data_IF_679784924945
#
_entry.id   IF_679784924945
#
_cell.length_a   1.000
_cell.length_b   1.000
_cell.length_c   1.000
_cell.angle_alpha   90.00
_cell.angle_beta   90.00
_cell.angle_gamma   90.00
#
_symmetry.space_group_name_H-M   'P 1'
#
loop_
_entity.id
_entity.type
_entity.pdbx_description
1 polymer ?
#
# COMPACT_ATOMS: atom_id res chain seq x y z
N UNK A 1 -22.07 -35.45 -47.71
CA UNK A 1 -20.42 -35.01 -47.25
C UNK A 1 -19.95 -33.92 -47.31
N UNK A 2 -19.38 -33.53 -46.03
CA UNK A 2 -19.00 -31.94 -46.03
C UNK A 2 -17.63 -32.79 -45.46
N UNK A 3 -16.28 -32.02 -46.64
CA UNK A 3 -15.20 -32.42 -47.10
C UNK A 3 -14.59 -31.38 -45.81
N UNK A 4 -13.46 -32.23 -44.67
CA UNK A 4 -12.80 -31.55 -43.46
C UNK A 4 -11.84 -30.61 -44.13
N UNK A 5 -12.03 -29.68 -43.74
CA UNK A 5 -10.71 -28.66 -43.99
C UNK A 5 -9.70 -29.16 -42.94
N UNK A 6 -8.24 -29.15 -43.73
CA UNK A 6 -6.85 -30.09 -43.00
C UNK A 6 -6.91 -28.80 -41.60
N UNK A 7 -6.34 -28.97 -40.50
CA UNK A 7 -5.88 -28.28 -39.68
C UNK A 7 -4.33 -27.85 -40.33
N UNK A 8 -4.21 -26.72 -40.07
CA UNK A 8 -2.85 -25.89 -40.67
C UNK A 8 -1.84 -26.56 -39.85
N UNK A 9 -0.75 -27.15 -40.24
CA UNK A 9 0.34 -27.18 -39.36
C UNK A 9 0.58 -26.38 -38.77
N UNK A 10 0.97 -25.71 -37.90
CA UNK A 10 1.64 -25.16 -37.11
C UNK A 10 3.69 -25.12 -37.40
N UNK A 11 3.52 -25.05 -37.77
CA UNK A 11 5.42 -24.82 -38.15
C UNK A 11 6.03 -24.54 -36.85
N UNK A 12 6.74 -25.28 -36.55
CA UNK A 12 7.78 -25.49 -35.61
C UNK A 12 9.05 -25.15 -35.83
N UNK A 13 9.04 -23.94 -36.30
CA UNK A 13 10.77 -23.11 -36.41
C UNK A 13 10.89 -22.06 -35.62
N UNK A 14 11.02 -21.96 -34.58
CA UNK A 14 11.45 -21.08 -33.52
C UNK A 14 11.49 -19.37 -33.64
N UNK A 15 10.47 -19.18 -33.45
CA UNK A 15 9.72 -18.12 -33.38
C UNK A 15 8.56 -17.42 -33.88
N UNK A 16 7.54 -17.61 -33.45
CA UNK A 16 6.32 -16.87 -33.49
C UNK A 16 6.79 -15.49 -32.98
N UNK A 17 6.51 -14.46 -34.24
CA UNK A 17 6.94 -13.39 -34.25
C UNK A 17 6.28 -12.33 -32.78
N UNK A 18 4.88 -12.90 -32.24
CA UNK A 18 4.69 -11.76 -31.16
C UNK A 18 5.27 -12.42 -29.85
N UNK A 19 5.77 -13.44 -29.45
CA UNK A 19 6.73 -14.49 -28.58
C UNK A 19 8.01 -13.26 -29.04
N UNK A 20 8.43 -13.42 -29.81
CA UNK A 20 9.94 -12.83 -30.28
C UNK A 20 9.75 -11.49 -30.17
N UNK A 21 8.95 -10.76 -30.11
CA UNK A 21 8.71 -9.38 -29.76
C UNK A 21 8.56 -9.20 -27.78
N UNK A 22 7.89 -10.02 -27.45
CA UNK A 22 7.93 -9.91 -25.94
C UNK A 22 9.63 -10.20 -25.33
N UNK A 23 10.09 -11.47 -25.89
CA UNK A 23 11.47 -11.50 -25.65
C UNK A 23 12.62 -10.32 -25.96
N UNK A 24 12.31 -9.72 -26.79
CA UNK A 24 12.83 -8.19 -26.76
C UNK A 24 13.13 -7.86 -26.25
N UNK A 25 11.41 -7.07 -25.73
CA UNK A 25 11.46 -6.02 -24.91
C UNK A 25 11.66 -6.42 -23.36
N UNK A 26 12.23 -7.86 -23.12
CA UNK A 26 11.94 -8.51 -21.54
C UNK A 26 13.65 -8.26 -21.96
N UNK A 27 15.09 -8.79 -22.73
CA UNK A 27 15.68 -8.56 -22.71
C UNK A 27 16.51 -7.48 -23.15
N UNK A 28 16.02 -6.38 -23.57
CA UNK A 28 15.93 -4.96 -23.13
C UNK A 28 15.79 -4.28 -21.80
N UNK A 29 14.41 -4.60 -21.54
CA UNK A 29 14.20 -4.20 -20.01
C UNK A 29 15.10 -5.15 -18.60
N UNK A 30 16.11 -6.04 -19.19
CA UNK A 30 16.81 -6.57 -18.57
C UNK A 30 18.78 -6.11 -18.88
N UNK A 31 18.71 -5.52 -19.76
CA UNK A 31 19.80 -4.86 -20.29
C UNK A 31 20.01 -3.25 -19.38
N UNK A 32 18.75 -3.06 -19.29
CA UNK A 32 18.17 -1.64 -18.47
C UNK A 32 18.32 -2.02 -16.94
N UNK A 33 18.75 -3.22 -16.64
CA UNK A 33 18.94 -3.01 -15.28
C UNK A 33 17.34 -3.09 -14.44
N UNK A 34 16.20 -3.10 -15.12
CA UNK A 34 14.52 -3.01 -14.85
C UNK A 34 13.95 -4.18 -14.48
N UNK A 35 14.99 -5.34 -14.54
CA UNK A 35 13.76 -6.83 -14.48
C UNK A 35 13.72 -6.81 -13.37
N UNK A 36 12.87 -7.54 -12.80
CA UNK A 36 12.45 -7.75 -11.21
C UNK A 36 12.51 -9.31 -11.27
N UNK A 37 12.25 -9.91 -10.40
CA UNK A 37 12.66 -11.15 -9.81
C UNK A 37 11.58 -11.43 -8.61
N UNK A 38 10.95 -12.34 -8.63
CA UNK A 38 10.21 -12.55 -7.66
C UNK A 38 10.92 -13.55 -6.48
N UNK A 39 11.11 -13.48 -5.32
CA UNK A 39 11.80 -13.92 -4.19
C UNK A 39 10.86 -14.88 -3.63
N UNK A 40 11.25 -16.39 -3.50
CA UNK A 40 10.36 -17.53 -2.07
C UNK A 40 10.84 -17.41 -1.02
N UNK A 41 9.53 -16.66 0.00
CA UNK A 41 10.12 -16.92 1.23
C UNK A 41 9.40 -18.28 1.73
N UNK A 42 10.48 -18.91 2.16
CA UNK A 42 10.23 -20.50 2.78
C UNK A 42 10.15 -20.55 4.46
N UNK A 43 9.19 -19.77 5.11
CA UNK A 43 9.30 -19.35 6.50
C UNK A 43 7.64 -18.34 6.53
N UNK A 44 7.00 -18.81 7.47
CA UNK A 44 6.18 -17.57 8.75
C UNK A 44 6.90 -16.39 8.36
N UNK A 45 5.84 -15.52 8.45
CA UNK A 45 6.09 -14.18 8.05
C UNK A 45 6.49 -13.54 9.56
N UNK A 46 7.22 -12.93 9.55
CA UNK A 46 7.63 -12.44 10.68
C UNK A 46 9.22 -11.36 10.18
N UNK A 47 9.84 -11.27 11.61
CA UNK A 47 10.95 -10.09 11.44
C UNK A 47 11.93 -10.80 11.02
N UNK A 48 12.14 -12.44 11.26
CA UNK A 48 13.26 -13.62 10.34
C UNK A 48 12.47 -14.29 9.38
N UNK A 49 12.98 -14.48 8.19
CA UNK A 49 12.28 -15.41 6.69
C UNK A 49 13.37 -16.12 6.32
N UNK A 50 13.11 -17.09 5.86
CA UNK A 50 14.40 -18.17 5.05
C UNK A 50 13.79 -17.36 3.41
N UNK A 51 14.68 -17.39 2.77
CA UNK A 51 14.60 -17.23 1.22
C UNK A 51 16.55 -17.91 0.82
N UNK A 52 15.79 -18.64 -0.40
CA UNK A 52 17.19 -19.54 -0.95
C UNK A 52 18.10 -20.31 0.27
N UNK A 53 17.56 -20.88 0.87
CA UNK A 53 18.24 -21.65 2.18
C UNK A 53 18.87 -20.43 3.36
N UNK A 54 18.46 -19.22 3.55
CA UNK A 54 19.13 -18.30 4.10
C UNK A 54 18.26 -17.62 4.73
N UNK A 55 18.92 -17.83 6.00
CA UNK A 55 18.08 -16.76 6.92
C UNK A 55 18.11 -15.35 7.04
N UNK A 56 17.32 -14.56 7.07
CA UNK A 56 17.65 -13.12 6.98
C UNK A 56 16.58 -12.36 7.82
N UNK A 57 17.14 -11.28 8.52
CA UNK A 57 16.39 -10.51 9.46
C UNK A 57 15.84 -9.44 8.07
N UNK A 58 14.05 -9.84 8.25
CA UNK A 58 13.24 -9.11 7.00
C UNK A 58 12.80 -7.08 7.50
N UNK A 59 14.14 -6.21 6.77
CA UNK A 59 13.57 -5.18 6.81
C UNK A 59 12.78 -4.50 5.31
N UNK A 60 12.27 -5.72 4.70
CA UNK A 60 11.29 -5.44 3.29
C UNK A 60 9.78 -5.40 3.66
N UNK A 61 9.42 -5.62 4.67
CA UNK A 61 8.20 -6.25 5.19
C UNK A 61 7.33 -4.44 5.64
N UNK A 62 6.15 -5.00 5.28
CA UNK A 62 5.12 -3.51 5.97
C UNK A 62 4.36 -4.12 6.60
N UNK A 63 4.58 -5.11 7.30
CA UNK A 63 4.45 -5.76 8.75
C UNK A 63 4.66 -4.88 9.86
N UNK A 64 3.91 -4.06 9.92
CA UNK A 64 4.48 -2.45 11.00
C UNK A 64 4.16 -3.26 12.62
N UNK A 65 3.35 -3.72 13.14
CA UNK A 65 2.68 -4.21 14.38
C UNK A 65 3.21 -5.96 14.23
N UNK A 66 3.57 -6.46 13.22
CA UNK A 66 4.20 -7.81 13.66
C UNK A 66 3.03 -8.62 13.86
N UNK A 67 2.02 -8.30 13.14
CA UNK A 67 0.32 -9.07 13.44
C UNK A 67 0.20 -9.97 12.15
N UNK A 68 1.10 -10.38 11.35
CA UNK A 68 0.96 -11.35 10.40
C UNK A 68 1.11 -12.35 10.72
N UNK A 69 2.36 -12.90 11.61
CA UNK A 69 2.70 -14.14 11.58
C UNK A 69 1.95 -14.56 13.42
N UNK A 70 0.68 -13.27 14.02
CA UNK A 70 0.16 -13.84 15.57
C UNK A 70 -0.12 -15.07 15.81
N UNK A 71 0.31 -15.56 16.49
CA UNK A 71 -0.33 -16.77 16.58
C UNK A 71 -2.18 -16.83 16.97
N UNK A 72 -3.01 -15.84 17.51
CA UNK A 72 -3.76 -15.62 18.06
C UNK A 72 -5.02 -15.42 16.60
N UNK A 73 -4.01 -15.05 15.48
CA UNK A 73 -4.71 -14.61 14.40
C UNK A 73 -4.86 -15.93 13.72
N UNK A 74 -3.63 -16.95 13.62
CA UNK A 74 -3.44 -18.12 12.80
C UNK A 74 -4.86 -18.84 13.57
N UNK A 75 -4.43 -19.32 14.90
CA UNK A 75 -6.10 -19.77 15.41
C UNK A 75 -7.43 -19.35 14.67
N UNK A 76 -7.66 -17.88 15.41
CA UNK A 76 -9.11 -17.67 14.33
C UNK A 76 -9.08 -17.87 13.27
N UNK A 77 -8.57 -17.84 12.20
CA UNK A 77 -8.44 -18.13 11.09
C UNK A 77 -8.74 -19.30 11.04
N UNK A 78 -7.89 -20.68 11.84
CA UNK A 78 -8.60 -21.85 11.43
C UNK A 78 -9.84 -22.09 11.49
N UNK A 79 -10.27 -21.48 13.04
CA UNK A 79 -11.47 -21.79 13.58
C UNK A 79 -12.65 -21.25 12.58
N UNK A 80 -12.05 -19.86 11.82
CA UNK A 80 -13.52 -19.18 10.78
C UNK A 80 -13.38 -19.98 9.45
N UNK A 81 -12.26 -21.19 8.93
CA UNK A 81 -12.33 -21.38 7.92
C UNK A 81 -12.97 -22.88 8.20
N UNK A 82 -13.25 -23.44 9.30
CA UNK A 82 -14.14 -24.71 9.39
C UNK A 82 -15.38 -24.13 9.44
N UNK A 83 -15.92 -22.79 10.22
CA UNK A 83 -17.25 -22.46 10.35
C UNK A 83 -17.96 -21.36 9.25
N UNK A 84 -16.91 -21.03 8.63
CA UNK A 84 -17.45 -20.33 6.97
C UNK A 84 -17.15 -21.17 6.16
N UNK A 85 -16.34 -21.59 5.87
CA UNK A 85 -15.46 -22.10 4.71
C UNK A 85 -14.29 -21.42 4.27
N UNK A 86 -13.65 -21.84 2.99
CA UNK A 86 -12.33 -20.99 2.65
C UNK A 86 -12.47 -19.84 1.39
N UNK A 87 -13.79 -19.58 1.08
CA UNK A 87 -14.74 -18.93 -0.43
C UNK A 87 -15.68 -18.22 0.00
N UNK A 88 -15.73 -17.35 -0.62
CA UNK A 88 -17.02 -16.53 -0.49
C UNK A 88 -17.50 -17.20 -2.04
N UNK A 89 -17.84 -17.22 -2.90
CA UNK A 89 -18.17 -18.03 -4.37
C UNK A 89 -19.10 -17.06 -4.80
N UNK A 90 -19.20 -16.03 -4.69
CA UNK A 90 -20.08 -14.48 -5.28
C UNK A 90 -19.39 -13.31 -4.68
N UNK A 91 -19.80 -12.11 -5.93
CA UNK A 91 -19.82 -10.58 -5.23
C UNK A 91 -20.20 -10.60 -3.76
N UNK A 92 -19.95 -9.68 -3.30
CA UNK A 92 -20.65 -9.17 -2.04
C UNK A 92 -22.68 -8.55 -2.36
N UNK A 93 -22.68 -8.16 -3.46
CA UNK A 93 -24.14 -8.03 -3.75
C UNK A 93 -25.11 -9.09 -4.61
N UNK A 94 -24.16 -10.26 -4.70
CA UNK A 94 -25.37 -11.33 -4.94
C UNK A 94 -25.14 -12.17 -3.49
N UNK A 95 -24.32 -13.20 -3.28
CA UNK A 95 -24.09 -14.03 -2.05
C UNK A 95 -23.32 -14.28 -1.38
N UNK A 96 -22.08 -13.16 -1.55
CA UNK A 96 -20.86 -13.19 -1.09
C UNK A 96 -20.53 -12.81 0.34
N UNK A 97 -21.73 -11.81 0.48
CA UNK A 97 -21.28 -10.85 2.04
C UNK A 97 -22.24 -11.67 3.03
N UNK A 98 -20.93 -12.00 3.78
CA UNK A 98 -21.37 -13.06 5.30
C UNK A 98 -21.42 -12.07 6.13
N UNK A 99 -21.86 -12.58 7.28
CA UNK A 99 -22.29 -12.04 8.65
C UNK A 99 -20.63 -11.34 9.25
N UNK A 100 -19.68 -11.66 9.06
CA UNK A 100 -18.07 -11.47 9.66
C UNK A 100 -18.00 -10.20 8.45
N UNK A 101 -18.15 -9.96 7.42
CA UNK A 101 -17.82 -9.02 6.34
C UNK A 101 -18.92 -7.62 7.25
N UNK A 102 -19.81 -7.81 7.63
CA UNK A 102 -21.24 -6.69 8.07
C UNK A 102 -20.65 -6.20 9.27
N UNK A 103 -20.07 -7.35 10.37
CA UNK A 103 -19.29 -6.87 11.33
C UNK A 103 -18.10 -5.99 11.44
N UNK A 104 -16.91 -6.65 10.34
CA UNK A 104 -15.61 -5.86 10.47
C UNK A 104 -16.04 -4.86 9.46
N UNK A 105 -17.19 -4.76 8.68
CA UNK A 105 -17.02 -2.95 7.91
C UNK A 105 -17.87 -2.18 9.27
N UNK A 106 -19.20 -2.26 10.12
CA UNK A 106 -19.24 -2.02 11.16
C UNK A 106 -18.57 -1.41 12.50
N UNK A 107 -17.12 -2.27 12.52
CA UNK A 107 -16.08 -2.44 12.91
C UNK A 107 -15.34 -1.04 12.65
N UNK A 108 -14.66 -1.28 11.40
CA UNK A 108 -13.84 -0.28 10.86
C UNK A 108 -14.40 1.06 11.18
N UNK A 109 -16.29 1.04 10.54
CA UNK A 109 -16.76 2.45 10.09
C UNK A 109 -16.24 3.55 11.74
N UNK A 110 -17.06 2.04 12.54
CA UNK A 110 -16.84 3.15 13.69
C UNK A 110 -15.62 3.54 14.51
N UNK A 111 -14.55 3.02 14.25
CA UNK A 111 -13.40 3.03 14.33
C UNK A 111 -12.60 3.86 14.15
N UNK A 112 -12.45 4.19 12.79
CA UNK A 112 -11.49 4.71 11.55
C UNK A 112 -12.40 5.62 10.71
N UNK A 113 -13.51 5.71 10.84
CA UNK A 113 -14.79 6.58 9.69
C UNK A 113 -14.24 7.76 9.81
N UNK A 114 -13.82 8.71 8.98
CA UNK A 114 -13.78 9.95 8.68
C UNK A 114 -14.65 11.33 9.36
N UNK A 115 -16.18 10.54 9.33
CA UNK A 115 -17.20 11.27 9.98
C UNK A 115 -18.05 10.61 10.71
N UNK A 116 -18.81 11.85 11.29
CA UNK A 116 -19.72 10.97 12.77
C UNK A 116 -20.65 9.37 11.66
N UNK A 117 -21.18 9.29 10.87
CA UNK A 117 -22.48 8.89 10.50
C UNK A 117 -21.30 7.98 8.97
N UNK A 118 -20.33 7.71 9.20
CA UNK A 118 -19.22 6.65 8.51
C UNK A 118 -20.09 5.39 8.78
N UNK A 119 -20.15 4.87 7.34
CA UNK A 119 -20.14 3.44 6.74
C UNK A 119 -18.84 3.13 5.91
N UNK A 120 -18.43 1.81 5.84
CA UNK A 120 -17.27 1.31 5.31
C UNK A 120 -17.79 0.18 4.61
N UNK A 121 -16.83 -0.35 3.24
CA UNK A 121 -16.76 -1.20 2.41
C UNK A 121 -15.86 -1.94 2.37
N UNK A 122 -15.50 -3.29 2.23
CA UNK A 122 -14.23 -4.11 2.71
C UNK A 122 -14.20 -4.73 1.43
N UNK A 123 -12.89 -4.27 0.89
CA UNK A 123 -12.27 -5.04 -0.60
C UNK A 123 -11.46 -5.97 -0.55
N UNK A 124 -10.77 -6.99 -1.75
CA UNK A 124 -10.16 -7.80 -1.32
C UNK A 124 -8.56 -7.29 -1.48
N UNK A 125 -8.30 -5.91 -2.25
CA UNK A 125 -6.94 -5.45 -2.02
C UNK A 125 -7.24 -3.99 -1.97
N UNK A 126 -6.01 -3.18 -1.25
CA UNK A 126 -6.08 -2.00 -1.69
C UNK A 126 -6.10 -1.18 -2.94
N UNK A 127 -5.60 -2.02 -3.83
CA UNK A 127 -5.79 -1.75 -5.43
C UNK A 127 -6.73 -1.54 -5.93
N UNK A 128 -8.03 -2.51 -5.59
CA UNK A 128 -9.06 -2.25 -6.19
C UNK A 128 -10.41 -1.79 -5.30
N UNK A 129 -10.00 -1.22 -3.56
CA UNK A 129 -10.62 -0.22 -3.41
C UNK A 129 -10.39 1.22 -3.85
N UNK A 130 -9.33 1.63 -4.34
CA UNK A 130 -8.97 3.12 -4.81
C UNK A 130 -9.53 3.17 -6.15
N UNK A 131 -9.46 2.35 -7.20
CA UNK A 131 -10.29 2.16 -8.10
C UNK A 131 -11.35 2.48 -8.12
N UNK A 132 -12.52 1.87 -7.45
CA UNK A 132 -13.40 1.82 -6.70
C UNK A 132 -14.24 2.89 -6.50
N UNK A 133 -13.21 3.84 -5.15
CA UNK A 133 -13.95 4.78 -5.36
C UNK A 133 -13.69 5.98 -6.30
N UNK A 134 -12.00 5.91 -6.95
CA UNK A 134 -12.09 7.11 -8.02
C UNK A 134 -13.20 6.38 -8.85
N UNK A 135 -13.79 5.87 -9.50
CA UNK A 135 -14.76 5.11 -10.57
C UNK A 135 -15.71 5.51 -10.32
N UNK A 136 -16.13 5.16 -9.14
CA UNK A 136 -17.80 5.31 -8.93
C UNK A 136 -17.77 6.91 -8.69
N UNK A 137 -17.20 8.12 -8.45
CA UNK A 137 -17.05 9.55 -7.44
C UNK A 137 -17.01 10.25 -8.83
N UNK A 138 -15.78 9.49 -10.26
CA UNK A 138 -15.32 10.67 -11.43
C UNK A 138 -15.88 9.94 -12.53
N UNK A 139 -16.23 10.95 -13.25
CA UNK A 139 -16.40 10.59 -14.66
C UNK A 139 -15.66 11.27 -15.88
N UNK A 140 -16.18 11.64 -16.74
CA UNK A 140 -15.83 12.31 -18.23
C UNK A 140 -15.58 14.04 -18.01
N UNK A 141 -16.51 14.34 -16.64
CA UNK A 141 -16.72 15.90 -16.53
C UNK A 141 -15.77 16.40 -15.21
N UNK A 142 -15.15 14.85 -14.45
CA UNK A 142 -14.49 15.14 -13.21
C UNK A 142 -13.30 15.71 -13.51
N UNK A 143 -12.23 15.90 -13.01
CA UNK A 143 -10.55 17.04 -12.64
C UNK A 143 -10.36 16.16 -11.71
N UNK A 144 -9.19 15.01 -11.83
CA UNK A 144 -9.16 13.99 -10.39
C UNK A 144 -7.41 14.96 -10.12
N UNK A 145 -7.49 15.70 -9.56
CA UNK A 145 -6.19 16.54 -8.56
C UNK A 145 -5.57 15.66 -8.23
N UNK A 146 -4.19 14.77 -8.36
CA UNK A 146 -3.17 14.17 -7.72
C UNK A 146 -1.90 14.32 -7.47
N UNK A 147 -1.41 13.77 -6.46
CA UNK A 147 -0.09 14.26 -6.04
C UNK A 147 1.16 12.98 -6.71
N UNK A 148 1.81 13.81 -7.56
CA UNK A 148 2.88 13.18 -8.37
C UNK A 148 3.42 11.92 -7.75
N UNK A 149 3.07 11.80 -6.59
CA UNK A 149 4.26 10.70 -5.67
C UNK A 149 3.02 9.61 -5.19
N UNK A 150 1.39 10.22 -5.82
CA UNK A 150 0.24 8.81 -5.20
C UNK A 150 0.62 7.66 -5.33
N UNK A 151 0.64 6.46 -5.01
CA UNK A 151 -0.02 5.03 -5.34
C UNK A 151 -0.57 4.65 -6.93
N UNK A 152 0.61 4.30 -7.59
CA UNK A 152 -0.31 3.79 -8.99
C UNK A 152 -1.67 3.59 -9.21
N UNK A 153 -2.41 3.22 -8.22
CA UNK A 153 -3.83 3.09 -8.11
C UNK A 153 -4.82 3.59 -7.98
N UNK A 154 -4.42 4.88 -7.41
CA UNK A 154 -5.69 6.21 -7.30
C UNK A 154 -5.27 6.67 -8.68
N UNK A 155 -4.07 6.83 -9.96
CA UNK A 155 -4.16 7.29 -10.80
C UNK A 155 -4.96 6.38 -11.99
N UNK A 156 -5.08 5.02 -12.06
CA UNK A 156 -5.27 4.29 -12.53
C UNK A 156 -6.85 4.20 -12.64
N UNK A 157 -7.36 4.63 -11.25
CA UNK A 157 -8.95 5.26 -10.97
C UNK A 157 -8.88 6.01 -11.70
N UNK A 158 -8.72 7.04 -11.96
CA UNK A 158 -8.49 8.19 -12.49
C UNK A 158 -9.10 8.09 -14.34
N UNK A 159 -8.29 7.16 -14.50
CA UNK A 159 -8.19 6.69 -16.36
C UNK A 159 -9.13 5.65 -16.37
N UNK A 160 -9.37 4.38 -15.26
CA UNK A 160 -10.47 3.84 -15.63
C UNK A 160 -11.91 4.90 -15.55
N UNK A 161 -12.09 5.84 -14.74
CA UNK A 161 -12.91 6.44 -14.85
C UNK A 161 -13.11 7.66 -16.09
N UNK A 162 -12.15 7.65 -16.89
CA UNK A 162 -12.35 8.64 -18.07
C UNK A 162 -12.25 9.54 -17.69
N UNK A 163 -11.48 10.27 -16.43
CA UNK A 163 -11.71 11.71 -16.05
C UNK A 163 -10.57 12.13 -16.13
N UNK A 164 -10.48 13.90 -16.38
CA UNK A 164 -9.21 14.28 -16.30
C UNK A 164 -8.07 14.29 -14.98
N UNK A 165 -7.11 13.46 -15.35
CA UNK A 165 -5.89 13.59 -14.14
C UNK A 165 -4.96 14.81 -14.37
N UNK A 166 -5.31 15.73 -13.45
CA UNK A 166 -4.50 16.81 -13.00
C UNK A 166 -3.27 16.72 -11.92
N UNK A 167 -2.10 16.06 -12.17
CA UNK A 167 -1.07 16.09 -10.94
C UNK A 167 -0.71 16.94 -10.93
N UNK A 168 -0.07 17.40 -9.57
CA UNK A 168 0.79 18.45 -9.22
C UNK A 168 2.24 17.90 -8.23
N UNK A 169 2.98 18.84 -8.59
CA UNK A 169 4.02 18.18 -7.71
C UNK A 169 4.07 18.02 -6.31
N UNK A 170 5.08 17.03 -5.73
CA UNK A 170 4.73 16.56 -4.61
C UNK A 170 4.81 17.51 -3.49
N UNK A 171 3.83 17.31 -2.52
CA UNK A 171 3.72 18.31 -1.56
C UNK A 171 3.12 19.86 -1.76
N UNK A 172 3.05 20.06 -2.97
CA UNK A 172 2.91 21.77 -3.73
C UNK A 172 1.32 22.06 -3.50
N UNK A 173 1.27 22.11 -2.30
CA UNK A 173 -0.44 22.69 -1.89
C UNK A 173 -0.87 23.87 -2.97
N UNK A 174 0.17 25.30 -3.03
CA UNK A 174 0.03 26.20 -3.34
C UNK A 174 -0.52 26.29 -5.34
N UNK A 175 0.48 25.17 -5.65
CA UNK A 175 0.14 24.58 -7.19
C UNK A 175 -1.16 24.10 -7.08
N UNK A 176 -1.77 23.27 -6.01
CA UNK A 176 -2.79 22.78 -6.29
C UNK A 176 -4.20 23.91 -6.57
N UNK A 177 -3.77 24.65 -5.17
CA UNK A 177 -5.24 25.92 -4.94
C UNK A 177 -4.91 26.72 -6.30
N UNK A 178 -3.94 26.94 -6.98
CA UNK A 178 -3.97 27.41 -8.10
C UNK A 178 -4.71 26.99 -9.44
N UNK A 179 -4.35 25.54 -9.27
CA UNK A 179 -5.26 25.04 -10.22
C UNK A 179 -6.77 24.14 -9.85
N UNK A 180 -6.93 24.68 -8.72
CA UNK A 180 -8.20 24.80 -8.46
C UNK A 180 -8.89 25.55 -8.62
N UNK A 181 -8.48 27.38 -8.36
CA UNK A 181 -9.36 27.84 -8.47
C UNK A 181 -9.47 28.27 -10.34
N UNK A 182 -8.62 28.41 -10.77
CA UNK A 182 -8.98 28.09 -12.08
C UNK A 182 -9.71 26.70 -13.30
N UNK A 183 -10.20 25.78 -12.00
CA UNK A 183 -11.14 24.70 -12.50
C UNK A 183 -12.03 25.37 -12.33
N UNK A 184 -12.85 24.56 -13.99
CA UNK A 184 -14.38 24.86 -14.10
C UNK A 184 -15.24 23.79 -14.17
N UNK A 185 -14.28 22.66 -13.78
CA UNK A 185 -14.87 21.74 -13.76
C UNK A 185 -16.00 21.11 -13.05
N UNK A 186 -17.04 20.45 -13.27
CA UNK A 186 -18.21 20.78 -12.21
C UNK A 186 -18.03 19.46 -11.13
N UNK A 187 -17.18 19.38 -11.20
CA UNK A 187 -16.58 17.93 -10.14
C UNK A 187 -15.50 17.91 -9.82
N UNK A 188 -15.02 18.01 -8.45
CA UNK A 188 -13.61 17.75 -8.51
C UNK A 188 -12.97 17.12 -7.07
N UNK A 189 -11.99 16.18 -7.33
CA UNK A 189 -11.89 15.20 -6.78
C UNK A 189 -10.28 15.31 -6.29
N UNK A 190 -9.91 15.74 -4.87
CA UNK A 190 -8.34 15.61 -4.42
C UNK A 190 -8.30 13.89 -3.98
N UNK A 191 -6.76 13.64 -4.81
CA UNK A 191 -6.59 12.08 -4.43
C UNK A 191 -4.75 12.51 -3.86
N UNK A 192 -4.92 11.39 -2.67
CA UNK A 192 -3.53 11.47 -2.19
C UNK A 192 -2.96 10.33 -1.27
N UNK A 193 -2.29 9.75 -1.16
CA UNK A 193 -1.66 8.94 0.22
C UNK A 193 -1.60 9.95 1.22
N UNK A 194 -1.39 9.32 2.24
CA UNK A 194 -1.82 9.97 3.73
C UNK A 194 0.06 10.18 4.03
N UNK A 195 0.40 8.54 3.88
CA UNK A 195 1.95 8.32 4.16
C UNK A 195 2.19 7.66 2.68
N UNK A 196 3.95 8.60 2.03
CA UNK A 196 4.19 8.12 1.17
C UNK A 196 4.61 6.81 1.07
N UNK A 197 4.81 5.97 0.21
CA UNK A 197 5.49 4.40 0.54
C UNK A 197 6.58 4.48 -0.19
N UNK A 198 7.26 5.15 -0.75
CA UNK A 198 8.70 5.61 -0.98
C UNK A 198 9.69 6.15 -0.08
N UNK A 199 8.74 7.53 0.35
CA UNK A 199 10.00 8.50 1.20
C UNK A 199 9.15 8.59 2.48
N UNK A 200 8.22 8.00 2.69
CA UNK A 200 7.45 7.63 4.35
C UNK A 200 7.22 9.02 5.07
N UNK A 201 6.96 10.25 4.19
CA UNK A 201 6.80 11.40 4.86
C UNK A 201 4.83 11.69 4.77
N UNK A 202 4.66 12.38 5.32
CA UNK A 202 3.23 12.62 6.00
C UNK A 202 2.46 13.65 4.82
N UNK A 203 1.41 13.50 4.26
CA UNK A 203 0.99 14.30 3.86
C UNK A 203 0.39 15.84 4.25
N UNK A 204 0.28 17.09 3.49
CA UNK A 204 -0.32 18.29 4.72
C UNK A 204 -1.91 18.08 4.53
N UNK A 205 -2.65 16.93 4.77
CA UNK A 205 -4.08 16.62 4.68
C UNK A 205 -4.97 17.99 5.48
N UNK A 206 -4.12 18.93 6.87
CA UNK A 206 -5.50 19.55 6.88
C UNK A 206 -5.53 20.47 5.97
N UNK A 207 -4.30 21.07 4.92
CA UNK A 207 -4.02 21.92 4.23
C UNK A 207 -5.32 21.30 3.02
N UNK A 208 -5.22 20.48 2.76
CA UNK A 208 -5.90 19.58 1.60
C UNK A 208 -7.64 19.73 1.89
N UNK A 209 -7.81 19.64 3.28
CA UNK A 209 -9.10 19.34 3.32
C UNK A 209 -10.06 21.00 3.04
N UNK A 210 -8.76 21.91 3.79
CA UNK A 210 -9.12 23.14 3.44
C UNK A 210 -9.93 23.48 1.98
N UNK A 211 -8.56 22.94 1.54
CA UNK A 211 -8.81 23.30 -0.58
C UNK A 211 -9.95 22.31 -0.59
N UNK A 212 -10.61 21.25 -0.70
CA UNK A 212 -11.38 20.44 -0.68
C UNK A 212 -12.80 21.53 0.11
N UNK A 213 -12.95 21.71 0.83
CA UNK A 213 -14.10 22.58 1.54
C UNK A 213 -14.17 23.64 0.69
N UNK A 214 -13.07 24.85 0.04
CA UNK A 214 -13.10 26.11 -0.57
C UNK A 214 -13.59 25.88 -1.81
N UNK A 215 -13.12 24.27 -2.19
CA UNK A 215 -13.36 24.62 -3.98
C UNK A 215 -14.34 23.48 -4.24
N UNK A 216 -15.44 22.79 -3.72
CA UNK A 216 -16.13 21.69 -3.64
C UNK A 216 -15.57 20.88 -3.96
N UNK A 217 -14.52 20.10 -3.50
CA UNK A 217 -14.37 18.96 -3.67
C UNK A 217 -14.57 17.64 -2.93
N UNK A 218 -14.12 16.59 -3.03
CA UNK A 218 -14.06 15.17 -2.53
C UNK A 218 -12.33 15.65 -1.88
N UNK A 219 -11.92 14.80 -0.90
CA UNK A 219 -10.94 14.47 -0.72
C UNK A 219 -10.85 12.62 -0.47
N UNK A 220 -10.30 12.02 -1.14
CA UNK A 220 -10.06 10.75 -1.18
C UNK A 220 -8.29 10.60 -0.68
N UNK A 221 -8.33 10.05 0.80
CA UNK A 221 -6.90 9.87 1.54
C UNK A 221 -6.62 7.95 1.63
N UNK A 222 -5.64 7.61 0.61
CA UNK A 222 -4.95 6.90 0.73
C UNK A 222 -4.11 6.52 1.95
N UNK A 223 -4.42 6.00 3.43
CA UNK A 223 -3.78 5.60 4.07
C UNK A 223 -3.70 4.28 4.68
N UNK A 224 -3.11 3.36 3.60
CA UNK A 224 -2.61 2.07 3.83
C UNK A 224 -1.34 2.08 4.44
N UNK A 225 -0.38 3.25 4.90
CA UNK A 225 0.81 2.88 5.77
C UNK A 225 0.45 3.63 6.99
N UNK A 226 -0.44 4.84 7.11
CA UNK A 226 -1.36 5.01 8.51
C UNK A 226 -1.76 4.29 9.51
N UNK A 227 -2.93 3.75 8.65
CA UNK A 227 -3.55 2.56 10.06
C UNK A 227 -3.05 1.79 10.22
N UNK A 228 -3.51 1.66 11.21
CA UNK A 228 -2.80 0.44 12.43
C UNK A 228 -1.44 1.05 13.48
N UNK A 229 -0.72 2.32 12.57
CA UNK A 229 0.29 2.93 13.26
C UNK A 229 0.20 4.28 13.87
N UNK A 230 -0.56 5.40 13.39
CA UNK A 230 -0.50 6.53 13.39
C UNK A 230 -2.00 6.59 14.38
N UNK A 231 -2.03 8.02 14.90
CA UNK A 231 -3.74 8.03 15.65
C UNK A 231 -4.26 7.24 16.81
N UNK A 232 -3.33 6.42 17.41
CA UNK A 232 -3.71 5.41 17.87
C UNK A 232 -3.97 3.77 17.51
N UNK A 233 -3.30 4.12 16.16
CA UNK A 233 -4.06 3.20 15.35
C UNK A 233 -5.24 3.46 14.68
N UNK A 234 -6.17 4.19 14.11
CA UNK A 234 -6.83 4.36 13.58
C UNK A 234 -6.62 5.01 12.21
N UNK A 235 -5.45 5.59 12.08
CA UNK A 235 -4.72 6.11 10.73
C UNK A 235 -4.03 7.71 10.94
N UNK A 236 -3.83 7.96 9.99
CA UNK A 236 -3.01 9.49 9.85
C UNK A 236 -4.29 10.64 9.68
N UNK A 237 -5.57 10.48 9.57
CA UNK A 237 -6.94 11.56 9.60
C UNK A 237 -6.74 11.84 11.37
N UNK A 238 -6.94 10.61 11.98
CA UNK A 238 -7.00 10.54 13.62
C UNK A 238 -6.50 11.62 14.24
N UNK A 239 -4.38 10.85 13.81
CA UNK A 239 -3.46 11.59 14.25
C UNK A 239 -3.50 13.02 14.37
N UNK A 240 -4.01 13.40 13.00
CA UNK A 240 -4.28 15.22 12.84
C UNK A 240 -5.78 15.66 13.58
N UNK A 241 -6.59 14.84 14.20
CA UNK A 241 -7.61 15.24 14.21
C UNK A 241 -8.55 15.68 13.28
N UNK A 242 -8.71 15.00 12.08
CA UNK A 242 -9.45 15.49 10.88
C UNK A 242 -10.50 14.56 10.58
N UNK A 243 -11.66 15.32 10.62
CA UNK A 243 -13.08 15.12 10.27
C UNK A 243 -13.66 16.10 9.42
N UNK A 244 -14.47 15.14 8.33
CA UNK A 244 -15.22 15.87 7.03
C UNK A 244 -16.15 15.03 6.84
N UNK A 245 -17.75 15.08 6.13
CA UNK A 245 -18.24 14.28 5.39
C UNK A 245 -17.63 14.44 3.47
N UNK A 246 -16.21 15.33 3.15
CA UNK A 246 -15.88 15.15 2.54
C UNK A 246 -14.89 14.25 1.82
N UNK A 247 -14.11 13.92 3.12
CA UNK A 247 -13.07 13.29 3.38
C UNK A 247 -13.58 11.42 2.78
N UNK A 248 -13.07 10.58 1.71
CA UNK A 248 -12.68 9.13 1.58
C UNK A 248 -11.68 8.70 2.35
N UNK A 249 -11.88 8.07 3.10
CA UNK A 249 -10.56 6.74 3.48
C UNK A 249 -10.68 5.79 2.86
N UNK A 250 -9.37 5.20 2.23
CA UNK A 250 -9.11 4.71 2.43
C UNK A 250 -7.95 3.91 3.18
N UNK A 251 -8.02 2.54 3.49
CA UNK A 251 -6.81 1.78 4.10
C UNK A 251 -6.70 0.26 3.98
N UNK A 252 -5.53 -0.27 3.76
CA UNK A 252 -5.25 -2.10 3.39
C UNK A 252 -4.86 -2.33 4.86
N UNK A 253 -5.87 -3.66 5.14
CA UNK A 253 -5.82 -4.77 6.20
C UNK A 253 -4.58 -5.71 5.37
N UNK A 254 -3.52 -5.37 5.03
CA UNK A 254 -2.40 -6.58 4.55
C UNK A 254 -1.21 -6.34 4.94
N UNK A 255 -1.35 -5.04 5.73
CA UNK A 255 -0.17 -4.17 6.79
C UNK A 255 -0.05 -4.23 8.21
N UNK A 256 -0.09 -3.31 7.93
CA UNK A 256 -0.03 -2.80 10.23
C UNK A 256 -1.34 -4.18 10.67
N UNK A 257 -2.13 -4.53 9.99
CA UNK A 257 -3.13 -5.13 10.64
C UNK A 257 -2.94 -6.96 10.21
N UNK A 258 -1.61 -7.01 9.61
CA UNK A 258 -1.24 -8.14 9.41
C UNK A 258 -2.29 -9.81 8.50
N UNK A 259 -3.34 -9.39 7.72
CA UNK A 259 -4.24 -10.25 7.14
C UNK A 259 -3.99 -10.09 5.75
N UNK A 260 -5.05 -9.30 5.56
CA UNK A 260 -5.47 -8.90 3.60
C UNK A 260 -6.31 -8.76 3.72
N UNK A 261 -6.67 -7.65 2.51
CA UNK A 261 -7.60 -6.81 2.06
C UNK A 261 -7.16 -5.27 2.05
N UNK A 262 -8.26 -4.73 2.20
CA UNK A 262 -8.98 -3.17 2.52
C UNK A 262 -10.09 -3.10 2.63
N UNK A 263 -10.24 -1.47 3.51
CA UNK A 263 -11.74 -0.95 3.18
C UNK A 263 -11.48 0.33 2.77
N UNK A 264 -12.45 0.88 2.51
CA UNK A 264 -12.89 2.09 2.40
C UNK A 264 -14.27 2.75 3.59
N UNK A 265 -13.93 3.68 3.95
CA UNK A 265 -14.80 4.42 5.07
C UNK A 265 -15.17 6.12 4.47
N UNK A 266 -16.66 6.37 4.75
CA UNK A 266 -17.09 7.69 4.22
C UNK A 266 -18.17 7.77 4.67
N UNK A 267 -18.98 8.93 4.22
CA UNK A 267 -19.88 10.01 4.23
C UNK A 267 -21.30 8.46 3.84
N UNK A 268 -22.53 8.16 4.58
CA UNK A 268 -23.39 6.97 3.88
C UNK A 268 -23.30 7.27 2.42
N UNK A 269 -23.86 8.30 1.46
CA UNK A 269 -23.66 8.26 0.50
C UNK A 269 -22.87 8.49 -0.72
N UNK A 270 -21.74 8.56 0.15
CA UNK A 270 -20.75 7.90 -0.77
C UNK A 270 -20.26 6.71 -0.60
N UNK A 271 -20.85 5.89 0.64
CA UNK A 271 -20.34 4.44 0.87
C UNK A 271 -21.60 3.76 -0.63
N UNK A 272 -22.76 4.52 -0.36
CA UNK A 272 -23.72 4.01 -1.27
C UNK A 272 -23.68 4.22 -2.75
N UNK A 273 -22.96 5.11 -3.18
CA UNK A 273 -22.12 5.32 -4.49
C UNK A 273 -21.37 4.64 -4.58
N UNK A 274 -20.43 3.92 -4.41
CA UNK A 274 -19.48 3.41 -4.31
C UNK A 274 -20.20 1.81 -4.14
N UNK A 275 -21.14 1.39 -3.49
CA UNK A 275 -22.00 -0.12 -3.45
C UNK A 275 -22.48 -0.20 -5.07
N UNK A 276 -23.45 1.19 -5.42
CA UNK A 276 -23.69 1.13 -6.53
C UNK A 276 -23.33 0.96 -7.95
N UNK A 277 -22.38 1.66 -8.08
CA UNK A 277 -21.49 2.32 -9.01
C UNK A 277 -20.08 1.43 -9.03
N UNK A 278 -19.39 1.15 -8.73
CA UNK A 278 -17.69 0.79 -8.62
C UNK A 278 -17.95 -0.92 -8.90
N UNK A 279 -17.76 -0.97 -10.36
CA UNK A 279 -17.49 -2.00 -11.13
C UNK A 279 -16.35 -3.37 -10.71
N UNK A 280 -15.21 -2.53 -10.02
CA UNK A 280 -14.60 -3.51 -8.89
C UNK A 280 -14.93 -4.29 -7.55
N UNK A 281 -16.22 -3.35 -6.97
CA UNK A 281 -17.06 -3.65 -6.35
C UNK A 281 -17.90 -4.83 -6.76
N UNK A 282 -19.20 -4.58 -7.80
CA UNK A 282 -19.69 -5.59 -7.98
C UNK A 282 -19.81 -6.85 -8.88
N UNK A 283 -18.51 -6.56 -9.44
CA UNK A 283 -18.30 -7.90 -10.69
C UNK A 283 -17.05 -8.33 -10.12
N UNK A 284 -16.39 -8.33 -8.64
CA UNK A 284 -15.67 -9.13 -8.12
C UNK A 284 -16.03 -10.01 -6.69
N UNK A 285 -15.73 -11.10 -6.64
CA UNK A 285 -15.87 -12.62 -5.95
C UNK A 285 -15.84 -11.56 -4.40
N UNK A 286 -16.48 -11.64 -3.40
CA UNK A 286 -15.46 -10.99 -2.21
C UNK A 286 -14.65 -11.78 -1.41
N UNK A 287 -14.01 -11.15 -0.96
CA UNK A 287 -13.04 -12.27 0.18
C UNK A 287 -13.85 -13.26 0.52
N UNK A 288 -12.86 -14.05 1.11
CA UNK A 288 -13.23 -15.46 2.09
C UNK A 288 -13.95 -14.89 3.56
N UNK A 289 -14.71 -15.48 3.88
CA UNK A 289 -15.37 -14.75 5.24
C UNK A 289 -14.36 -14.93 6.46
N UNK A 290 -13.53 -16.28 6.23
CA UNK A 290 -12.87 -16.33 6.99
C UNK A 290 -11.49 -15.28 7.54
N UNK A 291 -11.38 -14.56 6.28
CA UNK A 291 -10.77 -13.56 6.52
C UNK A 291 -11.07 -12.41 7.24
N UNK A 292 -12.43 -12.03 6.97
CA UNK A 292 -13.16 -11.27 7.36
C UNK A 292 -13.49 -11.62 9.13
N UNK A 293 -13.53 -12.21 9.43
CA UNK A 293 -13.33 -12.85 10.54
C UNK A 293 -12.29 -12.63 11.23
N UNK A 294 -11.11 -13.14 10.70
CA UNK A 294 -9.66 -13.21 11.44
C UNK A 294 -9.24 -11.79 11.31
N UNK A 295 -9.87 -10.80 10.55
CA UNK A 295 -9.67 -9.21 10.74
C UNK A 295 -10.74 -8.27 11.77
N UNK A 296 -11.67 -9.04 12.45
CA UNK A 296 -12.32 -8.45 13.61
C UNK A 296 -11.33 -9.40 14.68
N UNK A 297 -10.56 -10.31 14.76
CA UNK A 297 -9.91 -10.22 15.80
C UNK A 297 -8.37 -9.31 15.46
N UNK A 298 -7.86 -9.27 14.11
CA UNK A 298 -6.98 -8.37 14.27
C UNK A 298 -7.12 -6.44 14.38
N UNK A 299 -8.51 -6.53 14.27
CA UNK A 299 -8.43 -5.33 15.33
C UNK A 299 -8.90 -5.09 16.41
N UNK A 300 -9.04 -5.90 17.25
CA UNK A 300 -9.23 -6.01 18.67
C UNK A 300 -7.19 -5.18 18.91
N UNK A 301 -6.55 -6.40 18.48
CA UNK A 301 -4.78 -6.20 18.53
C UNK A 301 -4.66 -5.10 18.58
N UNK A 302 -4.99 -4.49 17.00
CA UNK A 302 -4.77 -3.25 16.56
C UNK A 302 -4.85 -1.94 17.44
N UNK A 303 -6.06 -1.80 18.17
CA UNK A 303 -6.92 -0.96 19.03
C UNK A 303 -5.76 -1.47 20.26
N UNK A 304 -5.19 -2.25 21.03
CA UNK A 304 -4.59 -3.00 21.94
C UNK A 304 -3.40 -2.70 21.96
N UNK A 305 -3.14 -2.23 20.50
CA UNK A 305 -1.83 -2.12 20.27
C UNK A 305 -0.53 -0.91 20.59
N UNK A 306 -0.67 -0.33 21.45
CA UNK A 306 -0.27 0.97 22.17
C UNK A 306 1.59 0.18 22.36
N UNK A 307 1.50 -0.64 23.36
CA UNK A 307 3.14 -1.07 23.41
C UNK A 307 3.88 -1.63 21.93
N UNK A 308 3.33 -1.90 21.08
CA UNK A 308 3.68 -2.39 19.80
C UNK A 308 3.98 -1.09 19.02
N UNK A 309 3.05 0.36 19.19
CA UNK A 309 3.44 1.22 18.74
C UNK A 309 4.54 1.79 19.41
N UNK A 310 4.81 1.44 20.43
CA UNK A 310 5.47 2.48 20.89
C UNK A 310 6.89 2.14 21.02
N UNK A 311 7.23 0.65 20.70
CA UNK A 311 8.19 -0.35 20.49
C UNK A 311 8.33 0.75 18.79
N UNK A 312 8.14 0.56 17.95
CA UNK A 312 8.29 0.53 16.31
C UNK A 312 9.17 2.16 16.44
N UNK A 313 8.49 3.28 17.21
CA UNK A 313 8.49 4.47 17.34
C UNK A 313 9.76 4.57 18.07
N UNK A 314 10.11 4.00 18.92
CA UNK A 314 11.78 3.36 19.57
C UNK A 314 12.57 3.17 18.47
N UNK A 315 11.79 2.02 17.70
CA UNK A 315 13.28 1.62 16.85
C UNK A 315 13.32 2.48 15.80
N UNK A 316 12.53 3.24 15.43
CA UNK A 316 12.41 4.55 14.33
C UNK A 316 13.39 5.24 14.82
N UNK A 317 13.32 6.25 15.91
CA UNK A 317 14.42 7.15 16.78
C UNK A 317 16.08 6.45 17.32
N UNK A 318 15.58 4.84 17.58
CA UNK A 318 17.09 4.29 17.28
C UNK A 318 17.55 4.50 16.20
N UNK A 319 16.74 3.93 14.80
CA UNK A 319 17.90 3.94 13.22
C UNK A 319 18.05 5.10 13.10
N UNK A 320 17.03 6.15 13.21
CA UNK A 320 17.98 7.76 12.50
C UNK A 320 19.33 8.01 13.48
N UNK A 321 19.05 8.12 15.16
CA UNK A 321 19.93 8.11 15.60
C UNK A 321 21.44 7.63 15.04
N UNK A 322 21.47 6.40 14.81
CA UNK A 322 22.30 5.59 14.47
C UNK A 322 23.07 5.64 13.22
N UNK A 323 22.08 6.23 12.37
CA UNK A 323 22.28 6.89 11.08
C UNK A 323 23.10 8.27 10.32
N UNK A 324 23.02 8.72 11.49
CA UNK A 324 23.30 10.37 11.35
C UNK A 324 24.78 10.10 10.59
N UNK A 325 25.75 9.34 10.82
CA UNK A 325 26.91 9.69 10.76
C UNK A 325 26.76 8.82 9.48
N UNK A 326 26.04 8.25 8.85
CA UNK A 326 26.32 7.25 7.66
C UNK A 326 26.08 8.68 6.29
N UNK A 327 27.29 8.16 5.29
CA UNK A 327 27.35 9.37 4.28
C UNK A 327 26.43 9.21 3.21
N UNK A 328 24.87 8.78 3.73
CA UNK A 328 23.30 8.96 2.87
C UNK A 328 23.03 9.39 4.01
N UNK A 329 21.96 10.20 3.52
CA UNK A 329 21.19 10.95 4.29
C UNK A 329 19.58 9.44 4.23
N UNK A 330 19.08 9.50 5.75
CA UNK A 330 17.83 9.33 5.53
C UNK A 330 16.88 10.74 5.34
N UNK A 331 15.63 9.90 4.72
CA UNK A 331 14.48 11.05 4.24
C UNK A 331 13.60 11.31 5.87
N UNK A 332 13.32 12.69 5.97
CA UNK A 332 12.41 13.34 6.91
C UNK A 332 11.56 12.54 7.04
N UNK A 333 11.38 11.08 6.99
CA UNK A 333 9.92 10.15 7.31
C UNK A 333 10.34 10.14 9.20
N UNK A 334 8.95 10.22 9.77
CA UNK A 334 8.63 9.85 11.21
C UNK A 334 7.99 8.37 11.36
N UNK A 335 7.95 8.14 10.13
CA UNK A 335 7.05 6.64 9.95
C UNK A 335 7.91 5.68 10.26
N UNK A 336 7.22 4.13 10.14
CA UNK A 336 8.07 3.11 9.67
C UNK A 336 8.82 2.82 8.75
N UNK A 337 8.68 3.51 7.78
CA UNK A 337 9.34 3.80 6.46
C UNK A 337 10.35 4.89 6.14
N UNK A 338 11.64 4.26 6.31
CA UNK A 338 13.08 5.05 6.45
C UNK A 338 14.18 4.53 5.21
N UNK A 339 13.64 5.64 4.16
CA UNK A 339 14.71 5.66 2.94
C UNK A 339 15.73 6.09 3.04
N UNK A 340 16.60 5.42 2.79
CA UNK A 340 17.98 5.72 3.24
C UNK A 340 18.38 6.43 1.58
N UNK A 341 18.40 7.83 1.09
CA UNK A 341 18.66 7.79 -0.39
C UNK A 341 20.22 7.77 -0.67
N UNK A 342 20.93 6.58 -1.65
CA UNK A 342 21.70 6.57 -2.12
C UNK A 342 22.09 7.42 -3.23
N UNK A 343 21.15 7.86 -4.14
CA UNK A 343 20.90 8.66 -5.73
C UNK A 343 21.09 7.30 -6.81
N UNK A 344 22.41 6.80 -6.68
CA UNK A 344 22.57 5.55 -8.15
C UNK A 344 22.02 4.33 -7.73
N UNK A 345 22.09 4.25 -8.95
CA UNK A 345 21.38 3.09 -8.96
C UNK A 345 22.15 1.33 -8.64
N UNK A 346 23.50 1.50 -9.01
CA UNK A 346 24.30 0.57 -8.79
C UNK A 346 24.85 0.55 -6.88
N UNK A 347 24.84 1.41 -6.84
CA UNK A 347 24.76 1.70 -5.19
C UNK A 347 23.97 1.40 -3.82
N UNK A 348 22.69 1.65 -4.90
CA UNK A 348 21.51 1.11 -4.10
C UNK A 348 21.60 -0.43 -4.45
N UNK A 349 22.25 -0.90 -5.47
CA UNK A 349 21.82 -2.61 -5.53
C UNK A 349 22.96 -2.90 -4.90
N UNK A 350 23.84 -2.44 -4.79
CA UNK A 350 25.67 -3.10 -3.92
C UNK A 350 25.35 -2.96 -2.54
N UNK A 351 24.81 -2.14 -2.24
CA UNK A 351 24.25 -1.66 -0.50
C UNK A 351 23.61 -2.96 -0.31
N UNK A 352 22.32 -2.91 -0.84
CA UNK A 352 21.27 -4.42 -1.04
C UNK A 352 21.84 -5.47 -0.45
N UNK A 353 22.99 -5.81 -1.37
CA UNK A 353 23.39 -6.86 -2.21
C UNK A 353 24.68 -7.75 -0.74
N UNK A 354 25.32 -6.51 -0.28
CA UNK A 354 26.09 -6.09 0.90
C UNK A 354 25.51 -6.24 1.94
N UNK A 355 24.45 -5.93 2.30
CA UNK A 355 23.35 -6.13 3.59
C UNK A 355 23.08 -7.59 3.74
N UNK A 356 22.52 -8.19 2.79
CA UNK A 356 21.95 -9.41 2.59
C UNK A 356 22.77 -10.30 2.39
N UNK A 357 24.58 -10.01 2.05
CA UNK A 357 25.44 -11.28 2.14
C UNK A 357 25.46 -11.48 3.62
N UNK A 358 25.06 -10.05 4.78
CA UNK A 358 25.55 -10.10 6.19
C UNK A 358 23.99 -10.48 7.06
N UNK A 359 23.51 -10.88 6.10
CA UNK A 359 21.71 -11.64 6.85
C UNK A 359 20.72 -10.42 6.89
N UNK A 360 20.91 -9.35 6.18
CA UNK A 360 19.72 -8.57 6.53
C UNK A 360 19.03 -7.84 5.17
N UNK A 361 17.93 -8.57 5.11
CA UNK A 361 16.84 -8.26 3.56
C UNK A 361 16.75 -6.31 3.63
N UNK A 362 17.36 -5.59 2.89
CA UNK A 362 16.61 -4.95 2.35
C UNK A 362 16.55 -3.97 1.50
N UNK A 363 15.38 -3.55 0.41
CA UNK A 363 15.21 -3.43 -0.70
C UNK A 363 15.87 -2.76 -1.38
N UNK A 364 16.56 -2.66 -2.28
CA UNK A 364 17.03 -1.30 -3.53
C UNK A 364 16.03 -0.56 -4.02
N UNK A 365 14.96 0.47 -4.09
CA UNK A 365 14.45 1.24 -4.60
C UNK A 365 14.73 2.20 -5.69
N UNK A 366 14.76 1.62 -7.23
CA UNK A 366 15.08 2.36 -8.29
C UNK A 366 14.19 2.86 -8.75
N UNK A 367 14.33 3.68 -10.46
CA UNK A 367 13.31 3.74 -11.39
C UNK A 367 12.68 2.41 -12.13
N UNK A 368 11.53 2.82 -11.90
CA UNK A 368 10.43 3.99 -12.47
C UNK A 368 9.98 4.37 -11.05
N UNK A 369 10.30 3.16 -10.37
CA UNK A 369 9.39 3.31 -8.84
C UNK A 369 10.06 4.39 -8.18
N UNK A 370 11.20 5.53 -8.46
CA UNK A 370 11.69 6.80 -8.30
C UNK A 370 12.09 7.20 -8.96
N UNK A 371 12.26 8.66 -8.86
CA UNK A 371 12.96 9.52 -9.80
C UNK A 371 14.28 8.48 -10.32
N UNK A 372 14.68 9.30 -11.04
CA UNK A 372 16.25 8.93 -11.54
C UNK A 372 17.03 9.42 -10.77
N UNK A 373 18.17 9.59 -10.36
CA UNK A 373 19.17 9.71 -9.15
C UNK A 373 18.51 9.88 -7.85
N UNK A 374 17.51 9.31 -7.52
CA UNK A 374 17.33 9.50 -6.09
C UNK A 374 16.75 7.63 -5.59
N UNK A 375 17.47 6.58 -6.18
CA UNK A 375 17.61 5.33 -5.71
C UNK A 375 17.94 5.47 -4.43
N UNK A 376 17.17 4.33 -3.37
CA UNK A 376 17.44 4.26 -2.15
C UNK A 376 17.32 3.11 -1.91
N UNK A 377 17.99 2.68 -0.60
CA UNK A 377 17.24 1.48 0.45
C UNK A 377 15.91 2.12 0.96
N UNK A 378 14.88 0.72 0.58
CA UNK A 378 13.88 1.14 1.30
C UNK A 378 13.63 0.57 3.29
N UNK A 379 14.16 0.96 4.02
CA UNK A 379 14.19 -0.08 5.18
C UNK A 379 12.42 0.59 6.15
N UNK A 380 12.22 -0.81 6.13
CA UNK A 380 10.81 -1.00 6.99
C UNK A 380 11.07 -1.50 8.39
N UNK A 381 10.57 -0.90 8.74
CA UNK A 381 10.37 -1.43 10.56
C UNK A 381 9.37 -1.63 11.20
N UNK A 382 9.20 -2.74 11.73
CA UNK A 382 8.51 -3.72 12.30
C UNK A 382 8.44 -3.32 13.94
N UNK A 383 7.13 -3.26 14.45
CA UNK A 383 7.42 -3.81 16.42
C UNK A 383 8.13 -4.93 16.57
N UNK A 384 7.70 -6.04 15.68
CA UNK A 384 8.64 -7.57 15.99
C UNK A 384 9.73 -7.67 15.54
N UNK A 385 10.63 -6.87 15.25
CA UNK A 385 11.99 -6.09 14.87
C UNK A 385 12.50 -6.48 16.59
N UNK A 386 13.50 -7.16 16.83
CA UNK A 386 13.97 -6.27 18.59
C UNK A 386 15.26 -5.47 18.29
N UNK A 387 15.67 -4.59 19.37
CA UNK A 387 16.50 -3.67 18.94
C UNK A 387 17.56 -3.95 18.84
N UNK A 388 18.25 -5.66 19.11
CA UNK A 388 19.46 -6.02 18.78
C UNK A 388 19.48 -6.47 16.87
N UNK A 389 18.51 -6.49 16.08
CA UNK A 389 18.01 -6.60 14.77
C UNK A 389 18.29 -5.23 14.23
N UNK A 390 17.84 -4.03 14.44
CA UNK A 390 18.05 -2.74 14.57
C UNK A 390 19.56 -1.96 14.43
N UNK A 391 20.48 -2.58 15.36
CA UNK A 391 22.03 -2.53 15.74
C UNK A 391 22.22 -3.26 14.90
N UNK A 392 22.44 -4.17 14.41
CA UNK A 392 23.00 -5.25 13.49
C UNK A 392 22.78 -4.59 12.03
N UNK A 393 21.61 -3.53 12.00
CA UNK A 393 21.47 -3.30 10.46
C UNK A 393 22.38 -1.88 10.35
N UNK A 394 22.27 -0.59 11.62
CA UNK A 394 23.09 0.11 12.06
C UNK A 394 24.68 0.14 11.51
N UNK A 395 24.89 -1.00 12.39
CA UNK A 395 26.33 -1.69 12.26
C UNK A 395 27.11 -1.78 11.08
N UNK A 396 25.91 -2.89 10.55
CA UNK A 396 26.13 -2.91 8.89
C UNK A 396 26.32 -2.24 7.59
N UNK A 397 25.13 -1.07 7.86
CA UNK A 397 25.18 -0.15 7.16
C UNK A 397 26.48 0.82 7.17
N UNK A 398 27.00 1.29 8.84
CA UNK A 398 28.67 1.63 8.70
C UNK A 398 29.48 0.64 8.18
N UNK A 399 29.56 -0.34 8.29
CA UNK A 399 30.82 -1.27 8.12
C UNK A 399 30.52 -1.08 6.49
N UNK A 400 29.41 -1.19 5.88
CA UNK A 400 29.57 -1.02 4.02
C UNK A 400 29.90 0.26 3.60
N UNK A 401 29.39 1.28 4.25
CA UNK A 401 29.89 2.33 4.02
C UNK A 401 31.46 2.50 4.19
N UNK A 402 32.40 1.81 5.22
CA UNK A 402 33.73 2.54 4.93
C UNK A 402 34.00 1.63 4.20
N UNK A 403 33.54 0.29 3.38
CA UNK A 403 33.85 -0.56 2.40
C UNK A 403 33.36 0.35 0.80
N UNK A 404 32.78 1.31 0.82
CA UNK A 404 32.37 1.91 -0.75
C UNK A 404 33.27 2.92 -0.45
N UNK A 405 33.63 3.71 0.61
CA UNK A 405 34.82 4.66 0.48
C UNK A 405 35.75 4.66 0.24
#
# INVERSE_FOLDING_TARGET
>A
MAASRPARAVATDGSDPLIAALDSALAERAADGLARRRRVVASRAGPRVVVAGRALVNFASNDYLGLAGHPELARVAADAAWRWGVGATASHVVCGHYAPHDALERELAAWAGPCADARALTFSTGYLANLAIVSALADRATEVHADRLNHACLNDGALLARARLCRYAHGDVDALEQRLAASRAPRKLIATDAVFSMDGDIAPLARLLDLATAHDAWLVVDDAHGFGVLGGGRGTLAALGLSSPRLVLMATLGKAAGVAGAFVAAHPSIIETVLQFARPYLYTTAAPPMLAQTLVASLALVRDGAARRATLARHVARLRAGAASLPWPLAPSTTPIQPLIVGANNVATSLSDALEARGLWVPAIRPPTVPAGTARLRISLSAAHTDADVDALIDALASVARELA
#
